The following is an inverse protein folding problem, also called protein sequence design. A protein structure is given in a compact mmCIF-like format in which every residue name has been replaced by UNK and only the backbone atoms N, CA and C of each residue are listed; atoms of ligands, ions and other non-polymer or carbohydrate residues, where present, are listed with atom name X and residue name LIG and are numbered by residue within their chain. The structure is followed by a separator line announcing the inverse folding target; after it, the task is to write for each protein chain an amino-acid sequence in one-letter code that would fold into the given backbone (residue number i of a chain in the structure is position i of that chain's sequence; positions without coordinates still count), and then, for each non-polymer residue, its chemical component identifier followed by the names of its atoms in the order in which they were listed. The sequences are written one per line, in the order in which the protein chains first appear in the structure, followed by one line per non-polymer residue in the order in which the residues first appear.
data_IF_019386665879
#
_entry.id   IF_019386665879
#
_cell.length_a   1.000
_cell.length_b   1.000
_cell.length_c   1.000
_cell.angle_alpha   90.00
_cell.angle_beta   90.00
_cell.angle_gamma   90.00
#
_symmetry.space_group_name_H-M   'P 1'
#
loop_
_entity.id
_entity.type
_entity.pdbx_description
1 polymer ?
#
# COMPACT_ATOMS: atom_id res chain seq x y z
N UNK A 1 -24.97 3.62 30.46
CA UNK A 1 -24.09 2.80 29.51
C UNK A 1 -24.01 1.57 29.68
N UNK A 2 -24.25 0.43 28.31
CA UNK A 2 -24.19 -0.92 28.52
C UNK A 2 -23.09 -1.39 28.78
N UNK A 3 -23.33 -2.68 29.50
CA UNK A 3 -21.53 -3.15 29.66
C UNK A 3 -20.49 -3.14 27.94
N UNK A 4 -21.80 -3.21 26.84
CA UNK A 4 -21.15 -3.53 25.79
C UNK A 4 -20.51 -2.03 24.92
N UNK A 5 -20.98 -1.20 25.38
CA UNK A 5 -20.84 0.11 24.41
C UNK A 5 -19.46 0.59 25.75
N UNK A 6 -19.01 0.62 26.70
CA UNK A 6 -17.83 0.15 27.77
C UNK A 6 -16.73 -0.42 27.18
N UNK A 7 -17.10 -1.67 26.77
CA UNK A 7 -15.70 -2.72 26.33
C UNK A 7 -15.42 -2.16 24.62
N UNK A 8 -16.51 -1.91 24.04
CA UNK A 8 -15.91 -1.76 22.77
C UNK A 8 -15.18 0.08 22.54
N UNK A 9 -15.89 0.89 23.06
CA UNK A 9 -15.02 2.31 23.44
C UNK A 9 -13.81 2.08 23.97
N UNK A 10 -13.55 1.24 24.79
CA UNK A 10 -12.09 1.05 25.72
C UNK A 10 -11.38 -0.11 24.50
N UNK A 11 -12.03 -0.62 23.64
CA UNK A 11 -11.07 -1.30 22.31
C UNK A 11 -10.85 -0.22 21.84
N UNK A 12 -11.85 0.56 20.97
CA UNK A 12 -11.74 1.21 20.40
C UNK A 12 -10.47 2.22 20.34
N UNK A 13 -10.29 3.07 21.69
CA UNK A 13 -9.44 3.71 21.74
C UNK A 13 -7.87 3.33 22.24
N UNK A 14 -8.24 1.72 22.83
CA UNK A 14 -6.47 1.01 23.05
C UNK A 14 -5.87 1.09 21.61
N UNK A 15 -6.59 0.61 20.31
CA UNK A 15 -5.78 -0.37 19.43
C UNK A 15 -5.28 0.77 18.89
N UNK A 16 -5.70 1.78 18.40
CA UNK A 16 -4.53 2.98 17.55
C UNK A 16 -3.24 3.01 18.00
N UNK A 17 -3.09 3.22 19.85
CA UNK A 17 -2.28 3.59 20.27
C UNK A 17 -1.31 2.35 20.47
N UNK A 18 -2.11 0.80 20.33
CA UNK A 18 -1.12 -0.49 20.50
C UNK A 18 -0.53 -0.32 19.01
N UNK A 19 -1.16 0.09 17.78
CA UNK A 19 -0.94 -0.10 16.41
C UNK A 19 0.26 0.77 16.25
N UNK A 20 -0.08 2.22 16.80
CA UNK A 20 0.72 3.10 16.44
C UNK A 20 2.73 3.00 17.09
N UNK A 21 2.38 1.87 18.68
CA UNK A 21 3.43 1.95 18.83
C UNK A 21 4.54 0.57 18.38
N UNK A 22 3.59 -0.24 17.68
CA UNK A 22 4.35 -1.44 16.71
C UNK A 22 4.44 -1.09 15.23
N UNK A 23 3.61 0.09 15.06
CA UNK A 23 4.22 0.64 13.51
C UNK A 23 5.61 1.52 13.53
N UNK A 24 5.44 2.59 14.64
CA UNK A 24 7.01 2.83 15.38
C UNK A 24 8.07 2.23 15.38
N UNK A 25 7.82 0.94 16.38
CA UNK A 25 8.86 0.24 16.91
C UNK A 25 9.42 -1.29 16.03
N UNK A 26 8.50 -1.16 15.08
CA UNK A 26 8.98 -2.56 14.32
C UNK A 26 9.63 -2.15 13.12
N UNK A 27 10.90 -2.84 12.75
CA UNK A 27 11.90 -2.50 11.79
C UNK A 27 11.16 -2.22 10.72
N UNK A 28 10.91 -1.70 9.78
CA UNK A 28 10.40 -1.67 8.56
C UNK A 28 11.05 -2.88 7.24
N UNK A 29 11.74 -3.23 7.48
CA UNK A 29 13.05 -4.15 6.83
C UNK A 29 14.22 -3.47 6.21
N UNK A 30 15.04 -2.66 6.99
CA UNK A 30 16.01 -2.05 6.70
C UNK A 30 17.08 -3.44 6.26
N UNK A 31 17.41 -3.20 4.90
CA UNK A 31 18.75 -4.07 4.85
C UNK A 31 19.80 -3.38 4.96
N UNK A 32 20.78 -4.55 5.24
CA UNK A 32 22.20 -4.58 6.23
C UNK A 32 22.67 -5.66 5.15
N UNK A 33 23.99 -5.79 5.10
CA UNK A 33 25.03 -6.89 4.87
C UNK A 33 24.62 -8.07 5.28
N UNK A 34 24.22 -8.42 6.27
CA UNK A 34 23.68 -9.46 7.06
C UNK A 34 22.37 -10.40 6.78
N UNK A 35 21.65 -9.26 6.16
CA UNK A 35 20.15 -10.07 5.89
C UNK A 35 20.15 -9.56 4.18
N UNK A 36 20.74 -9.02 3.36
CA UNK A 36 21.37 -8.75 2.30
C UNK A 36 20.42 -10.12 1.35
N UNK A 37 20.96 -10.92 1.37
CA UNK A 37 20.47 -12.43 0.77
C UNK A 37 18.98 -12.27 0.89
N UNK A 38 18.95 -12.56 2.17
CA UNK A 38 17.35 -13.11 2.53
C UNK A 38 16.14 -12.03 1.71
N UNK A 39 16.60 -10.58 1.72
CA UNK A 39 15.89 -9.43 0.48
C UNK A 39 15.98 -9.65 -0.73
N UNK A 40 17.45 -9.97 -1.12
CA UNK A 40 17.14 -10.33 -2.19
C UNK A 40 16.30 -11.81 -2.95
N UNK A 41 16.23 -12.80 -2.19
CA UNK A 41 15.31 -13.98 -2.48
C UNK A 41 14.10 -13.44 -2.18
N UNK A 42 13.13 -12.41 -1.42
CA UNK A 42 11.81 -12.44 -1.74
C UNK A 42 11.22 -12.55 -2.61
N UNK A 43 10.88 -11.58 -3.60
CA UNK A 43 10.95 -11.41 -5.07
C UNK A 43 12.03 -11.18 -5.84
N UNK A 44 11.47 -12.04 -7.46
CA UNK A 44 12.03 -11.85 -8.28
C UNK A 44 12.15 -10.18 -8.93
N UNK A 45 13.18 -9.93 -9.54
CA UNK A 45 13.24 -8.68 -10.60
C UNK A 45 11.95 -8.48 -11.78
N UNK A 46 11.68 -7.62 -12.00
CA UNK A 46 10.47 -7.70 -12.87
C UNK A 46 10.69 -7.37 -13.86
N UNK A 47 11.93 -6.50 -14.50
CA UNK A 47 12.36 -6.30 -15.66
C UNK A 47 11.56 -4.95 -16.04
N UNK A 48 10.77 -4.46 -15.47
CA UNK A 48 9.83 -3.29 -15.74
C UNK A 48 10.09 -1.99 -14.79
N UNK A 49 10.00 -2.14 -13.82
CA UNK A 49 10.15 -1.08 -12.24
C UNK A 49 11.92 -1.83 -11.96
N UNK A 50 11.86 -2.58 -11.93
CA UNK A 50 13.41 -3.10 -10.96
C UNK A 50 14.01 -3.78 -12.30
N UNK A 51 15.13 -3.43 -12.77
CA UNK A 51 16.44 -4.14 -13.22
C UNK A 51 17.20 -4.59 -12.14
N UNK A 52 17.97 -5.72 -12.67
CA UNK A 52 19.31 -6.08 -11.58
C UNK A 52 20.40 -5.78 -11.91
N UNK A 53 21.21 -5.34 -10.80
CA UNK A 53 22.48 -4.98 -10.82
C UNK A 53 22.16 -3.40 -10.62
N UNK A 54 21.11 -2.72 -10.47
CA UNK A 54 21.06 -1.92 -9.71
C UNK A 54 22.03 -1.48 -8.26
N UNK A 55 23.01 -0.91 -7.82
CA UNK A 55 23.82 -0.91 -6.81
C UNK A 55 22.90 0.74 -6.02
N UNK A 56 22.94 0.57 -4.44
CA UNK A 56 22.78 2.04 -3.77
C UNK A 56 23.89 2.57 -3.46
N UNK A 57 24.22 3.86 -4.16
CA UNK A 57 25.34 4.50 -3.89
C UNK A 57 25.21 4.92 -2.62
N UNK A 58 24.56 5.12 -1.58
CA UNK A 58 25.06 5.34 -0.63
C UNK A 58 25.20 4.20 0.23
N UNK A 59 24.31 2.77 0.20
CA UNK A 59 24.45 1.95 1.06
C UNK A 59 25.84 0.87 0.32
N UNK A 60 26.41 1.02 -0.36
CA UNK A 60 27.18 0.10 -1.56
C UNK A 60 26.55 -1.30 -2.35
N UNK A 61 25.65 -1.98 -1.82
CA UNK A 61 25.30 -3.19 -2.08
C UNK A 61 24.05 -3.10 -3.06
N UNK A 62 23.73 -3.87 -4.15
CA UNK A 62 22.89 -3.99 -5.11
C UNK A 62 21.01 -4.04 -4.28
N UNK A 63 20.10 -3.47 -4.67
CA UNK A 63 18.99 -3.36 -4.61
C UNK A 63 18.16 -4.43 -4.49
N UNK A 64 17.76 -5.02 -3.58
CA UNK A 64 16.82 -6.27 -3.63
C UNK A 64 15.55 -5.16 -4.18
N UNK A 65 15.09 -6.75 -5.45
CA UNK A 65 13.86 -5.74 -5.66
C UNK A 65 12.81 -5.38 -4.88
N UNK A 66 12.31 -4.56 -5.34
CA UNK A 66 11.08 -3.71 -4.49
C UNK A 66 11.56 -2.32 -3.09
N UNK A 67 12.57 -3.00 -3.44
CA UNK A 67 13.33 -1.49 -2.18
C UNK A 67 13.77 -0.23 -2.99
N UNK A 68 13.71 0.56 -1.54
CA UNK A 68 14.23 1.77 -1.92
C UNK A 68 15.25 2.81 -0.75
N UNK A 69 16.24 3.05 -0.88
CA UNK A 69 16.74 4.36 0.13
C UNK A 69 16.20 5.04 0.47
N UNK A 70 15.76 5.32 1.57
CA UNK A 70 15.26 6.09 2.22
C UNK A 70 16.29 7.43 2.38
N UNK A 71 15.99 8.30 1.92
CA UNK A 71 16.97 9.64 2.52
C UNK A 71 16.96 10.78 3.84
N UNK A 72 15.82 10.24 4.43
CA UNK A 72 15.47 10.74 5.78
C UNK A 72 16.12 9.59 6.70
N UNK A 73 15.56 8.21 6.72
CA UNK A 73 16.00 7.10 7.36
C UNK A 73 17.32 6.61 7.27
N UNK A 74 18.19 7.21 5.72
CA UNK A 74 19.24 7.25 5.77
C UNK A 74 19.68 5.47 5.40
N UNK A 75 18.88 4.58 4.83
CA UNK A 75 18.62 3.20 4.86
C UNK A 75 18.15 2.63 3.70
N UNK A 76 18.69 1.75 2.81
CA UNK A 76 17.48 0.71 2.00
C UNK A 76 16.63 0.01 2.57
N UNK A 77 15.50 0.18 2.45
CA UNK A 77 13.90 -0.52 3.31
C UNK A 77 13.61 -1.44 2.37
N UNK A 78 13.47 -2.91 2.49
CA UNK A 78 12.41 -3.61 1.21
C UNK A 78 11.15 -3.58 1.40
N UNK A 79 11.02 -3.72 0.35
CA UNK A 79 9.61 -3.18 -0.31
C UNK A 79 8.82 -2.08 0.07
N UNK A 80 9.62 -1.10 -0.33
CA UNK A 80 9.48 0.19 0.50
C UNK A 80 7.90 0.75 0.23
N UNK A 81 6.74 1.45 0.56
CA UNK A 81 6.35 1.87 0.39
C UNK A 81 6.42 3.43 0.65
N UNK A 82 6.34 3.46 2.08
CA UNK A 82 6.70 5.56 2.17
C UNK A 82 7.41 5.50 2.89
N UNK A 83 8.00 6.92 3.23
CA UNK A 83 8.19 7.55 4.79
C UNK A 83 6.95 8.35 5.18
N UNK A 84 6.73 8.03 5.90
CA UNK A 84 5.62 8.28 6.68
C UNK A 84 5.64 9.04 8.04
N UNK A 85 5.44 10.47 8.14
CA UNK A 85 5.87 11.13 9.08
C UNK A 85 4.93 10.93 10.56
N UNK A 86 4.03 10.26 10.56
CA UNK A 86 2.83 10.35 11.48
C UNK A 86 3.61 8.80 12.14
N UNK A 87 4.17 8.49 11.69
CA UNK A 87 5.30 7.00 12.57
C UNK A 87 6.63 7.73 12.97
N UNK A 88 7.18 8.81 12.26
CA UNK A 88 8.42 8.84 11.94
C UNK A 88 9.33 8.44 11.50
N UNK A 89 9.06 7.24 10.46
CA UNK A 89 9.77 6.31 10.09
C UNK A 89 9.42 5.57 8.65
N UNK A 90 10.09 4.35 8.10
CA UNK A 90 9.27 4.21 6.86
C UNK A 90 8.42 3.01 7.27
N UNK A 91 7.49 3.23 6.18
CA UNK A 91 6.62 1.64 5.72
C UNK A 91 6.96 1.10 4.73
N UNK A 92 7.56 -0.25 5.40
CA UNK A 92 8.38 -1.35 4.18
C UNK A 92 7.76 -2.76 4.71
N UNK A 93 8.30 -3.85 3.63
CA UNK A 93 8.38 -5.30 4.53
C UNK A 93 7.57 -5.51 5.38
N UNK A 94 8.55 -5.55 6.56
CA UNK A 94 8.31 -6.01 7.77
C UNK A 94 7.00 -5.48 8.62
N UNK A 95 7.00 -3.77 7.90
CA UNK A 95 6.11 -3.04 9.29
C UNK A 95 4.68 -2.89 8.49
N UNK A 96 4.56 -3.39 7.34
CA UNK A 96 3.57 -2.43 6.76
C UNK A 96 1.95 -3.03 7.25
N UNK A 97 2.26 -4.67 7.76
CA UNK A 97 0.69 -4.94 8.14
C UNK A 97 0.38 -4.00 9.45
N UNK A 98 1.62 -3.52 10.48
CA UNK A 98 0.96 -2.78 11.34
C UNK A 98 0.56 -1.42 11.16
N UNK A 99 1.23 -0.48 10.16
CA UNK A 99 0.67 0.37 9.05
C UNK A 99 -1.13 0.82 8.99
N UNK A 100 -1.29 -0.77 8.47
CA UNK A 100 -2.61 -1.34 8.10
C UNK A 100 -3.43 -1.44 8.88
N UNK A 101 -3.25 -1.68 9.85
CA UNK A 101 -3.88 -2.15 11.34
C UNK A 101 -4.20 -0.51 12.15
N UNK A 102 -2.90 -0.53 12.16
CA UNK A 102 -3.03 1.51 12.73
C UNK A 102 -4.46 2.38 11.89
N UNK A 103 -4.45 2.32 10.31
CA UNK A 103 -5.09 2.97 9.47
C UNK A 103 -6.34 2.07 10.45
N UNK A 104 -6.97 0.76 10.61
CA UNK A 104 -7.91 0.54 10.24
C UNK A 104 -8.71 1.07 11.72
N UNK A 105 -7.59 0.41 12.66
CA UNK A 105 -8.16 1.03 14.18
C UNK A 105 -8.51 2.55 14.71
N UNK A 106 -7.77 3.29 13.82
CA UNK A 106 -8.15 4.67 13.78
C UNK A 106 -8.98 5.34 12.92
N UNK A 107 -9.76 4.55 11.87
CA UNK A 107 -10.41 4.74 11.03
C UNK A 107 -11.86 4.15 11.83
N UNK A 108 -11.87 3.43 12.38
CA UNK A 108 -13.22 2.53 13.24
C UNK A 108 -13.18 3.78 14.68
N UNK A 109 -12.03 3.93 15.40
CA UNK A 109 -11.62 5.30 16.71
C UNK A 109 -12.76 6.55 16.22
N UNK A 110 -12.14 6.91 15.05
CA UNK A 110 -12.66 8.01 14.53
C UNK A 110 -14.47 8.49 14.32
N UNK A 111 -14.16 7.14 13.78
CA UNK A 111 -15.97 6.91 13.25
C UNK A 111 -16.99 6.56 14.19
N UNK A 112 -16.21 5.91 15.61
CA UNK A 112 -17.58 5.29 16.40
C UNK A 112 -17.10 6.74 17.52
N UNK A 113 -16.25 7.66 18.04
CA UNK A 113 -16.32 9.10 18.44
C UNK A 113 -16.84 10.06 17.85
N UNK A 114 -17.06 9.91 16.35
CA UNK A 114 -18.04 10.82 15.33
C UNK A 114 -19.24 10.51 15.95
N UNK A 115 -19.56 9.14 15.52
CA UNK A 115 -21.09 9.07 15.83
C UNK A 115 -21.43 9.00 17.25
N UNK A 116 -20.86 8.65 18.52
CA UNK A 116 -21.05 8.83 19.60
C UNK A 116 -20.86 10.51 19.95
N UNK A 117 -20.40 11.26 19.62
CA UNK A 117 -20.10 12.96 19.45
C UNK A 117 -21.22 13.02 19.43
N UNK A 118 -21.82 13.18 18.21
CA UNK A 118 -23.24 13.31 16.98
C UNK A 118 -24.14 13.11 17.62
N UNK A 119 -24.76 11.58 18.49
CA UNK A 119 -25.85 11.03 18.87
C UNK A 119 -25.67 12.18 20.41
N UNK A 120 -24.93 12.25 20.92
CA UNK A 120 -25.40 13.37 22.06
C UNK A 120 -25.79 14.99 21.66
N UNK A 121 -24.79 15.19 20.93
CA UNK A 121 -24.95 16.58 20.41
C UNK A 121 -26.52 16.81 19.98
N UNK A 122 -26.97 15.85 19.15
CA UNK A 122 -28.61 15.87 18.68
C UNK A 122 -29.54 15.83 19.99
N UNK A 123 -28.91 14.79 21.12
CA UNK A 123 -30.14 14.70 22.39
C UNK A 123 -30.08 16.36 23.10
N UNK A 124 -28.79 16.67 23.47
CA UNK A 124 -28.73 17.82 23.55
C UNK A 124 -29.47 19.02 23.20
N UNK A 125 -29.23 19.07 21.67
CA UNK A 125 -29.86 20.24 20.91
C UNK A 125 -31.36 20.07 20.59
N UNK A 126 -31.71 18.62 20.87
CA UNK A 126 -32.97 18.65 20.90
C UNK A 126 -34.10 18.60 22.27
N UNK A 127 -33.42 18.66 23.11
CA UNK A 127 -33.37 19.04 24.47
C UNK A 127 -34.07 20.11 24.71
N UNK A 128 -32.90 21.33 23.70
CA UNK A 128 -33.48 22.87 23.86
C UNK A 128 -34.40 23.07 22.92
N UNK A 129 -34.32 22.51 21.56
CA UNK A 129 -35.25 22.51 20.40
C UNK A 129 -35.83 21.44 20.03
N UNK A 130 -37.05 21.17 20.49
CA UNK A 130 -37.32 20.12 20.03
C UNK A 130 -38.07 19.70 18.67
N UNK A 131 -37.99 21.19 18.25
CA UNK A 131 -38.58 20.68 16.07
C UNK A 131 -37.04 20.35 15.13
N UNK A 132 -36.45 20.99 15.98
CA UNK A 132 -34.59 20.56 15.68
C UNK A 132 -34.10 19.35 15.15
N UNK A 133 -33.93 18.74 13.21
CA UNK A 133 -33.66 17.98 12.96
C UNK A 133 -32.20 17.49 11.91
N UNK A 134 -31.76 16.75 11.84
CA UNK A 134 -30.51 16.56 10.95
C UNK A 134 -30.36 17.43 9.53
N UNK A 135 -32.23 17.67 9.06
CA UNK A 135 -32.01 18.47 7.85
C UNK A 135 -32.31 19.37 8.56
N UNK A 136 -31.76 20.95 8.21
CA UNK A 136 -32.91 21.72 8.41
C UNK A 136 -34.51 21.70 7.79
N UNK A 137 -35.79 22.16 9.03
CA UNK A 137 -37.02 21.63 8.37
C UNK A 137 -37.30 23.31 7.28
N UNK A 138 -38.18 23.04 6.55
CA UNK A 138 -38.75 24.17 5.83
C UNK A 138 -39.26 25.72 6.86
N UNK A 139 -39.31 25.56 7.94
CA UNK A 139 -40.08 25.89 8.84
C UNK A 139 -38.43 26.66 9.31
N UNK A 140 -37.40 26.76 9.28
CA UNK A 140 -36.19 26.86 9.73
C UNK A 140 -35.28 27.73 9.17
N UNK A 141 -34.90 29.02 9.14
CA UNK A 141 -33.75 29.27 8.18
C UNK A 141 -32.59 28.78 8.77
N UNK A 142 -31.75 29.40 7.07
CA UNK A 142 -30.25 28.23 7.61
C UNK A 142 -29.49 29.04 8.61
N UNK A 143 -29.56 30.52 8.76
CA UNK A 143 -29.13 31.48 9.66
C UNK A 143 -29.40 30.82 11.05
N UNK A 144 -30.52 30.35 11.65
CA UNK A 144 -31.31 29.75 13.32
C UNK A 144 -30.72 28.05 12.98
N UNK A 145 -30.72 27.88 11.72
CA UNK A 145 -29.80 26.16 11.84
C UNK A 145 -28.72 26.38 12.17
N UNK A 146 -27.67 27.18 11.40
CA UNK A 146 -26.18 27.43 12.01
C UNK A 146 -26.09 28.07 13.33
N UNK A 147 -27.07 28.79 13.65
CA UNK A 147 -26.77 28.96 14.70
C UNK A 147 -27.23 28.23 16.33
N UNK A 148 -28.20 27.23 15.84
CA UNK A 148 -28.85 26.24 17.14
C UNK A 148 -27.46 25.01 17.01
N UNK A 149 -27.00 25.06 15.66
CA UNK A 149 -25.72 24.25 15.66
C UNK A 149 -24.19 25.05 16.39
N UNK A 150 -24.24 25.49 16.23
CA UNK A 150 -22.87 26.68 16.99
C UNK A 150 -23.58 26.40 18.37
N UNK A 151 -24.70 26.78 19.03
CA UNK A 151 -24.61 26.78 20.25
C UNK A 151 -24.67 25.48 20.82
N UNK A 152 -25.39 24.25 19.74
CA UNK A 152 -24.84 22.70 20.70
C UNK A 152 -23.29 22.25 20.72
N UNK A 153 -22.68 23.23 19.73
CA UNK A 153 -20.84 22.71 19.81
C UNK A 153 -20.29 23.62 20.76
N UNK A 154 -20.70 24.77 21.16
CA UNK A 154 -20.25 25.72 22.07
C UNK A 154 -20.65 25.26 23.69
N UNK A 155 -22.10 24.70 24.01
CA UNK A 155 -22.41 24.20 25.18
C UNK A 155 -21.31 23.15 25.97
N UNK A 156 -20.64 22.66 25.53
CA UNK A 156 -19.60 21.87 25.83
C UNK A 156 -18.55 21.92 24.81
N UNK A 157 -17.57 22.92 24.68
CA UNK A 157 -16.55 23.08 23.88
C UNK A 157 -15.78 21.82 23.62
N UNK A 158 -15.59 21.27 24.62
CA UNK A 158 -14.27 20.10 24.64
C UNK A 158 -15.19 18.88 23.97
N UNK A 159 -16.50 18.57 24.27
CA UNK A 159 -17.48 17.79 23.15
C UNK A 159 -17.56 18.06 21.84
N UNK A 160 -18.18 19.39 21.47
CA UNK A 160 -18.13 19.73 20.47
C UNK A 160 -16.76 19.85 19.74
N UNK A 161 -15.72 19.93 20.01
CA UNK A 161 -14.83 19.93 19.17
C UNK A 161 -13.88 18.42 18.82
N UNK A 162 -14.37 17.52 20.03
CA UNK A 162 -13.72 16.55 20.10
C UNK A 162 -14.51 15.77 18.67
N UNK A 163 -15.96 15.97 18.50
CA UNK A 163 -17.04 15.89 17.72
C UNK A 163 -16.85 15.81 16.10
N UNK A 164 -16.05 17.53 16.60
CA UNK A 164 -16.61 17.78 14.89
C UNK A 164 -14.83 17.37 14.33
N UNK A 165 -13.63 17.32 15.08
CA UNK A 165 -12.20 17.12 14.62
C UNK A 165 -12.25 15.16 14.48
N UNK A 166 -13.47 14.71 14.85
CA UNK A 166 -13.81 12.78 14.34
C UNK A 166 -14.12 12.54 13.34
N UNK A 167 -15.22 13.89 13.43
CA UNK A 167 -15.97 13.88 12.03
C UNK A 167 -15.37 14.30 10.89
N UNK A 168 -14.52 15.23 10.72
CA UNK A 168 -13.66 15.90 9.76
C UNK A 168 -12.68 14.65 9.16
N UNK A 169 -12.18 14.14 10.35
CA UNK A 169 -10.71 13.20 9.96
C UNK A 169 -11.22 11.89 9.09
N UNK A 170 -12.56 11.45 9.94
CA UNK A 170 -13.10 10.39 9.40
C UNK A 170 -13.28 9.90 8.10
N UNK A 171 -13.41 10.84 6.74
CA UNK A 171 -13.60 10.51 5.88
C UNK A 171 -11.66 10.54 5.02
N UNK A 172 -10.55 11.37 5.75
CA UNK A 172 -9.79 11.07 5.37
C UNK A 172 -8.85 9.77 5.83
N UNK A 173 -9.03 9.21 6.98
CA UNK A 173 -8.41 7.94 7.30
C UNK A 173 -8.90 6.49 6.43
N UNK A 174 -9.94 6.94 6.29
CA UNK A 174 -10.85 6.05 5.41
C UNK A 174 -10.60 5.79 4.21
N UNK A 175 -10.32 6.85 3.66
CA UNK A 175 -9.93 7.46 2.23
C UNK A 175 -8.48 6.97 2.34
N UNK A 176 -7.08 7.16 2.97
CA UNK A 176 -5.78 6.33 2.98
C UNK A 176 -6.16 5.13 3.21
N UNK A 177 -6.99 4.29 4.17
CA UNK A 177 -7.48 2.60 4.24
C UNK A 177 -7.69 2.02 2.88
N UNK A 178 -8.85 2.89 2.48
CA UNK A 178 -9.22 2.11 1.27
C UNK A 178 -7.88 2.23 -0.02
N UNK A 179 -7.44 3.54 0.32
CA UNK A 179 -6.18 3.17 -1.00
C UNK A 179 -5.20 2.63 -0.60
N UNK A 180 -4.50 2.24 0.22
CA UNK A 180 -3.63 1.39 0.94
C UNK A 180 -3.91 -0.35 1.12
N UNK A 181 -5.07 -0.33 1.08
CA UNK A 181 -5.92 -1.54 0.80
C UNK A 181 -6.22 -2.05 -0.76
N UNK A 182 -6.47 -1.01 -1.51
CA UNK A 182 -6.55 -0.93 -2.95
C UNK A 182 -4.83 -1.28 -3.94
N UNK A 183 -4.17 -0.82 -3.02
CA UNK A 183 -2.42 -0.88 -3.63
C UNK A 183 -2.35 -2.24 -3.66
N UNK A 184 -2.72 -2.90 -1.79
CA UNK A 184 -2.49 -4.14 -1.74
C UNK A 184 -2.74 -5.25 -2.80
N UNK A 185 -4.36 -4.79 -3.09
CA UNK A 185 -5.08 -5.73 -3.64
C UNK A 185 -4.46 -5.68 -6.02
N UNK A 186 -3.95 -4.21 -5.69
CA UNK A 186 -3.13 -4.54 -7.14
C UNK A 186 -1.69 -5.14 -7.14
N UNK A 187 -0.91 -5.46 -5.88
CA UNK A 187 0.05 -5.99 -5.57
C UNK A 187 0.82 -4.97 -5.63
N UNK A 188 0.73 -3.76 -5.28
CA UNK A 188 1.65 -2.59 -5.82
C UNK A 188 2.53 -1.88 -4.30
N UNK A 189 3.02 -1.18 -4.53
CA UNK A 189 3.27 -0.05 -3.09
C UNK A 189 3.05 1.09 -3.55
N UNK A 190 2.88 2.22 -2.66
CA UNK A 190 3.06 3.78 -3.06
C UNK A 190 4.36 4.49 -3.71
N UNK A 191 5.70 3.86 -3.53
CA UNK A 191 6.67 4.56 -4.42
C UNK A 191 6.63 2.93 -5.49
N UNK A 192 6.03 2.33 -5.79
CA UNK A 192 5.75 1.59 -7.30
C UNK A 192 4.61 2.48 -8.22
N UNK A 193 3.58 2.75 -7.20
CA UNK A 193 2.34 3.54 -7.78
C UNK A 193 2.68 4.67 -8.46
N UNK A 194 3.70 5.45 -7.94
CA UNK A 194 4.45 6.67 -8.64
C UNK A 194 5.41 6.65 -9.68
N UNK A 195 6.15 5.40 -9.66
CA UNK A 195 6.50 5.02 -10.96
C UNK A 195 5.85 4.53 -11.67
N UNK A 196 5.22 3.84 -12.18
CA UNK A 196 3.91 3.23 -12.59
C UNK A 196 3.32 4.88 -13.37
N UNK A 197 2.87 5.63 -12.54
CA UNK A 197 2.64 7.37 -12.98
C UNK A 197 3.89 7.47 -14.34
N UNK A 198 4.86 7.94 -13.70
CA UNK A 198 6.29 8.40 -14.57
C UNK A 198 6.36 7.42 -16.35
N UNK A 199 5.85 5.87 -16.11
CA UNK A 199 5.74 4.86 -17.13
C UNK A 199 4.85 5.38 -18.04
N UNK A 200 3.53 5.71 -17.42
CA UNK A 200 2.41 6.64 -18.33
C UNK A 200 2.53 7.38 -18.96
N UNK A 201 3.23 8.34 -18.60
CA UNK A 201 4.03 9.63 -19.07
C UNK A 201 4.21 9.16 -20.31
N UNK A 202 5.63 8.38 -19.68
CA UNK A 202 6.65 7.63 -20.38
C UNK A 202 5.99 7.24 -21.98
N UNK A 203 4.97 6.37 -22.20
CA UNK A 203 3.90 5.65 -23.24
C UNK A 203 3.29 6.66 -23.77
N UNK A 204 2.55 7.83 -23.13
CA UNK A 204 1.88 8.75 -23.76
C UNK A 204 2.25 9.72 -25.09
N UNK A 205 4.24 9.94 -24.55
CA UNK A 205 5.21 10.45 -24.96
C UNK A 205 5.90 9.44 -26.25
N UNK A 206 4.86 8.20 -26.50
CA UNK A 206 5.83 7.00 -26.98
C UNK A 206 7.33 6.41 -26.74
N UNK A 207 7.96 6.86 -25.93
CA UNK A 207 9.08 6.42 -24.95
C UNK A 207 9.00 5.02 -24.73
N UNK A 208 8.04 4.58 -24.54
CA UNK A 208 8.46 3.21 -23.78
C UNK A 208 7.92 2.42 -24.93
N UNK A 209 8.78 0.54 -24.39
CA UNK A 209 8.76 -0.46 -25.20
C UNK A 209 9.23 -1.60 -24.36
N UNK A 210 8.38 -2.73 -24.92
CA UNK A 210 8.33 -4.13 -24.51
C UNK A 210 9.18 -4.80 -25.13
N UNK A 211 9.58 -6.32 -24.89
CA UNK A 211 9.96 -7.73 -25.49
C UNK A 211 9.83 -8.61 -24.62
N UNK A 212 9.76 -10.25 -25.17
CA UNK A 212 9.31 -11.00 -24.49
C UNK A 212 10.44 -11.43 -23.67
N UNK A 213 10.43 -11.71 -22.21
CA UNK A 213 11.19 -12.53 -21.15
C UNK A 213 11.43 -14.26 -21.31
N UNK A 214 12.46 -14.99 -22.20
CA UNK A 214 12.11 -16.70 -21.94
C UNK A 214 11.76 -16.70 -20.21
N UNK A 215 11.35 -17.71 -20.11
CA UNK A 215 10.98 -18.08 -18.70
C UNK A 215 12.12 -18.80 -18.32
N UNK A 216 12.53 -19.67 -19.36
CA UNK A 216 13.67 -20.65 -18.94
C UNK A 216 15.24 -19.94 -18.91
N UNK A 217 15.16 -18.74 -18.39
CA UNK A 217 16.42 -17.42 -18.81
C UNK A 217 17.67 -17.92 -17.85
N UNK A 218 18.85 -18.00 -17.84
CA UNK A 218 19.97 -18.21 -16.76
C UNK A 218 19.51 -16.64 -16.13
N UNK A 219 19.93 -17.18 -14.71
CA UNK A 219 20.21 -16.01 -14.22
C UNK A 219 21.80 -15.47 -13.91
N UNK A 220 21.74 -14.32 -13.63
CA UNK A 220 23.32 -13.86 -13.15
C UNK A 220 23.21 -14.34 -11.24
N UNK A 221 23.91 -15.12 -11.13
CA UNK A 221 23.99 -14.90 -9.91
C UNK A 221 24.69 -13.69 -8.78
N UNK A 222 25.48 -12.98 -9.44
CA UNK A 222 26.34 -11.68 -9.15
C UNK A 222 25.35 -10.51 -9.11
N UNK A 223 23.73 -10.10 -10.10
CA UNK A 223 22.87 -9.89 -9.94
C UNK A 223 21.53 -10.16 -9.25
N UNK A 224 21.31 -11.07 -9.12
CA UNK A 224 20.30 -11.46 -9.28
C UNK A 224 19.97 -13.06 -8.28
N UNK A 225 19.50 -13.17 -7.27
CA UNK A 225 19.20 -14.31 -6.35
C UNK A 225 18.60 -15.61 -7.69
N UNK A 226 19.51 -16.72 -7.47
CA UNK A 226 19.03 -17.77 -8.43
C UNK A 226 17.69 -18.17 -7.76
N UNK A 227 16.79 -18.33 -6.73
CA UNK A 227 15.55 -18.39 -6.10
C UNK A 227 15.03 -17.11 -5.62
N UNK A 228 13.48 -17.93 -5.49
CA UNK A 228 12.52 -16.46 -5.36
C UNK A 228 11.92 -17.44 -4.50
N UNK A 229 11.35 -16.76 -2.89
CA UNK A 229 10.07 -17.39 -2.44
C UNK A 229 8.93 -16.94 -3.48
N UNK A 230 8.65 -15.74 -4.24
CA UNK A 230 7.83 -15.26 -5.20
C UNK A 230 7.41 -16.26 -6.13
N UNK A 231 6.17 -16.86 -6.45
CA UNK A 231 5.93 -18.16 -7.42
C UNK A 231 5.97 -18.38 -8.82
N UNK A 232 6.36 -16.39 -9.53
CA UNK A 232 6.75 -16.20 -10.59
C UNK A 232 7.64 -15.44 -10.73
N UNK A 233 8.36 -15.53 -12.40
CA UNK A 233 9.08 -14.73 -13.02
C UNK A 233 8.78 -14.17 -13.95
N UNK A 234 9.38 -13.00 -13.89
CA UNK A 234 9.21 -12.08 -15.38
C UNK A 234 9.36 -12.66 -16.63
N UNK A 235 8.05 -12.21 -18.04
CA UNK A 235 8.04 -12.60 -18.98
C UNK A 235 8.26 -11.84 -20.11
N UNK A 236 8.33 -10.94 -19.32
CA UNK A 236 8.48 -9.38 -20.12
C UNK A 236 9.68 -8.52 -19.74
N UNK A 237 10.21 -7.52 -20.80
CA UNK A 237 11.41 -6.67 -20.10
C UNK A 237 10.94 -5.27 -20.70
N UNK A 238 10.58 -4.36 -19.96
CA UNK A 238 10.17 -3.12 -20.43
C UNK A 238 11.45 -2.07 -20.56
N UNK A 239 11.51 -0.83 -21.28
CA UNK A 239 12.42 -0.05 -21.46
C UNK A 239 12.33 1.19 -21.76
N UNK A 240 12.38 2.42 -21.03
CA UNK A 240 12.48 3.86 -21.77
C UNK A 240 13.30 3.92 -22.42
N UNK A 241 12.99 4.71 -23.69
CA UNK A 241 14.34 5.25 -24.56
C UNK A 241 14.18 6.96 -24.80
N UNK A 242 14.97 7.53 -24.71
CA UNK A 242 15.08 9.11 -24.89
C UNK A 242 14.57 9.69 -26.19
N UNK A 243 15.10 9.14 -27.44
CA UNK A 243 14.52 9.37 -28.73
C UNK A 243 13.66 8.66 -29.51
N UNK A 244 12.54 7.87 -28.52
CA UNK A 244 11.52 7.19 -29.06
C UNK A 244 11.78 6.27 -29.87
N UNK A 245 13.02 5.84 -29.81
CA UNK A 245 13.39 4.61 -31.32
C UNK A 245 13.49 3.39 -30.53
N UNK A 246 13.25 2.33 -30.64
CA UNK A 246 13.35 0.92 -30.02
C UNK A 246 14.67 0.70 -29.68
N UNK A 247 15.18 0.40 -28.75
CA UNK A 247 16.45 -0.09 -28.32
C UNK A 247 17.61 -0.87 -29.59
N UNK A 248 18.59 -0.76 -29.56
CA UNK A 248 19.25 -1.94 -30.24
C UNK A 248 18.92 -3.31 -30.03
N UNK A 249 19.21 -4.32 -31.00
CA UNK A 249 18.90 -5.60 -30.47
C UNK A 249 19.23 -6.19 -29.27
N UNK A 250 20.22 -5.81 -28.84
CA UNK A 250 21.05 -6.43 -26.97
C UNK A 250 20.00 -6.21 -26.40
N UNK A 251 20.75 -6.94 -25.23
CA UNK A 251 19.93 -6.88 -23.87
C UNK A 251 19.06 -7.59 -23.56
N UNK A 252 18.16 -7.42 -22.22
CA UNK A 252 17.46 -8.84 -21.70
C UNK A 252 16.43 -9.01 -22.56
N UNK A 253 16.00 -9.94 -22.83
CA UNK A 253 14.99 -10.45 -23.45
C UNK A 253 14.78 -11.19 -25.17
N UNK A 254 13.81 -11.52 -25.79
CA UNK A 254 13.97 -12.13 -26.89
C UNK A 254 13.27 -11.69 -28.08
N UNK A 255 12.92 -11.58 -29.28
CA UNK A 255 12.09 -11.15 -29.84
C UNK A 255 12.57 -9.28 -30.52
N UNK A 256 11.71 -8.99 -31.28
CA UNK A 256 11.94 -7.71 -31.42
C UNK A 256 10.97 -6.60 -30.55
N UNK A 257 11.69 -5.41 -30.19
CA UNK A 257 11.34 -4.27 -29.64
C UNK A 257 9.36 -3.72 -29.93
N UNK A 258 8.34 -4.02 -29.10
CA UNK A 258 7.39 -3.25 -29.80
C UNK A 258 7.03 -2.16 -28.40
N UNK A 259 6.20 -0.78 -28.85
CA UNK A 259 6.07 -0.16 -28.56
C UNK A 259 4.60 -0.28 -27.93
N UNK A 260 4.58 0.18 -26.33
CA UNK A 260 3.36 0.04 -25.46
C UNK A 260 3.01 1.73 -25.57
N UNK A 261 1.68 1.47 -25.10
CA UNK A 261 0.81 3.00 -25.51
C UNK A 261 -0.30 2.96 -24.34
N UNK A 262 -0.20 2.19 -23.30
CA UNK A 262 -1.26 1.46 -22.48
C UNK A 262 -0.93 0.51 -21.08
N UNK A 263 -0.78 1.62 -20.07
CA UNK A 263 -0.37 0.19 -18.87
C UNK A 263 -1.30 -1.12 -18.93
N UNK A 264 -1.61 -0.94 -19.44
CA UNK A 264 -2.83 -2.17 -19.49
C UNK A 264 -2.20 -3.09 -20.22
N UNK A 265 -0.88 -2.69 -21.34
CA UNK A 265 -0.04 -4.03 -22.04
C UNK A 265 0.97 -4.50 -21.39
N UNK A 266 0.94 -4.08 -20.62
CA UNK A 266 1.91 -4.70 -18.90
C UNK A 266 1.49 -5.36 -17.83
N UNK A 267 2.11 -6.64 -17.82
CA UNK A 267 2.32 -7.52 -16.46
C UNK A 267 2.80 -6.57 -15.45
N UNK A 268 2.10 -6.64 -14.02
CA UNK A 268 2.80 -6.46 -12.87
C UNK A 268 2.82 -8.00 -12.44
N UNK A 269 4.19 -8.16 -12.32
CA UNK A 269 4.69 -9.36 -11.65
C UNK A 269 4.00 -9.38 -10.70
N UNK A 270 3.99 -8.75 -9.74
CA UNK A 270 3.74 -8.54 -7.93
C UNK A 270 2.43 -8.93 -7.61
N UNK A 271 1.51 -8.39 -8.74
CA UNK A 271 0.10 -8.80 -8.58
C UNK A 271 -0.53 -10.24 -8.38
N UNK A 272 -0.86 -10.65 -7.47
CA UNK A 272 -1.04 -12.40 -7.08
C UNK A 272 -2.69 -12.03 -7.07
N UNK A 273 -3.44 -11.73 -7.14
CA UNK A 273 -4.94 -11.10 -6.67
C UNK A 273 -4.68 -10.32 -4.83
N UNK A 274 -6.09 -10.41 -4.54
CA UNK A 274 -6.43 -10.13 -3.02
C UNK A 274 -6.07 -10.87 -2.00
N UNK A 275 -6.35 -11.95 -2.39
CA UNK A 275 -5.45 -13.07 -0.78
C UNK A 275 -4.23 -13.28 -0.67
N UNK A 276 -3.69 -13.31 -1.73
CA UNK A 276 -2.27 -13.92 -1.90
C UNK A 276 -1.42 -12.37 -1.25
N UNK A 277 -1.89 -11.28 -2.45
CA UNK A 277 -1.08 -10.04 -1.58
C UNK A 277 -1.48 -9.51 0.13
N UNK A 278 -2.79 -9.70 0.25
CA UNK A 278 -3.13 -9.34 2.04
C UNK A 278 -2.24 -10.24 2.34
N UNK A 279 -2.28 -11.83 2.39
CA UNK A 279 -0.84 -12.63 2.85
C UNK A 279 0.39 -12.26 2.76
N UNK A 280 0.76 -12.23 2.26
CA UNK A 280 2.59 -11.61 1.53
C UNK A 280 2.71 -10.03 2.62
N UNK A 281 1.56 -9.25 2.78
CA UNK A 281 1.41 -8.48 4.06
C UNK A 281 1.33 -8.62 5.40
N UNK A 282 0.48 -9.65 5.83
CA UNK A 282 0.14 -9.96 7.26
C UNK A 282 0.67 -11.10 7.64
N UNK A 283 0.70 -12.43 6.82
CA UNK A 283 1.97 -13.51 7.52
C UNK A 283 3.44 -13.31 6.84
N UNK A 284 4.34 -13.15 7.87
CA UNK A 284 5.85 -12.87 7.45
C UNK A 284 6.11 -14.44 6.74
N UNK A 285 7.21 -14.61 5.44
CA UNK A 285 7.29 -15.75 4.77
C UNK A 285 6.30 -16.13 4.64
N UNK A 286 4.99 -15.69 4.31
CA UNK A 286 3.91 -16.44 3.34
C UNK A 286 4.29 -17.29 1.91
N UNK A 287 4.03 -18.35 2.43
CA UNK A 287 4.13 -19.56 0.79
C UNK A 287 3.20 -19.34 0.18
N UNK A 288 3.46 -19.23 -1.13
CA UNK A 288 2.45 -19.12 -2.12
C UNK A 288 1.81 -20.21 -2.56
N UNK A 289 0.67 -20.63 -3.23
CA UNK A 289 0.32 -21.99 -3.55
C UNK A 289 0.37 -23.15 -3.10
N UNK A 290 0.96 -23.96 -4.32
CA UNK A 290 1.35 -25.06 -3.72
C UNK A 290 2.75 -25.58 -3.28
N UNK A 291 3.14 -24.40 -2.65
CA UNK A 291 4.46 -24.65 -1.50
C UNK A 291 4.07 -24.11 -0.31
N UNK A 292 2.57 -24.87 0.36
CA UNK A 292 2.27 -24.66 1.57
C UNK A 292 2.77 -25.90 2.24
N UNK A 293 3.20 -26.99 1.68
CA UNK A 293 3.59 -28.71 2.45
C UNK A 293 5.15 -28.39 2.14
N UNK A 294 5.92 -27.20 1.43
CA UNK A 294 7.26 -27.55 0.93
C UNK A 294 7.89 -26.49 2.36
N UNK A 295 8.55 -27.05 3.14
CA UNK A 295 9.72 -26.00 3.53
C UNK A 295 10.59 -25.31 2.78
N UNK A 296 11.42 -23.99 2.39
CA UNK A 296 12.43 -23.47 1.39
C UNK A 296 12.79 -24.71 0.67
N UNK A 297 12.50 -24.80 -0.58
CA UNK A 297 13.13 -26.21 -1.31
C UNK A 297 13.17 -26.58 -2.34
N UNK A 298 14.39 -27.20 -2.70
CA UNK A 298 14.65 -27.49 -3.85
C UNK A 298 13.74 -28.10 -5.02
N UNK A 299 13.12 -27.48 -6.50
CA UNK A 299 13.03 -28.46 -7.73
C UNK A 299 11.82 -28.84 -8.13
N UNK A 300 11.56 -28.81 -9.38
CA UNK A 300 10.76 -29.24 -10.15
C UNK A 300 9.47 -29.56 -10.18
N UNK A 301 8.88 -28.76 -11.31
CA UNK A 301 8.01 -29.29 -12.44
C UNK A 301 6.36 -29.71 -12.41
N UNK A 302 6.07 -28.75 -13.04
CA UNK A 302 4.94 -29.10 -14.20
C UNK A 302 3.67 -27.84 -14.59
N UNK A 303 3.14 -28.44 -16.20
CA UNK A 303 2.47 -27.42 -16.45
C UNK A 303 0.99 -26.51 -16.27
N UNK A 304 0.90 -25.38 -16.82
CA UNK A 304 -0.22 -24.50 -17.21
C UNK A 304 -1.44 -24.56 -17.24
N UNK A 305 -2.31 -23.62 -16.92
CA UNK A 305 -3.23 -23.55 -17.41
C UNK A 305 -4.03 -21.77 -17.89
N UNK A 306 -4.61 -21.37 -18.56
CA UNK A 306 -4.93 -20.08 -18.98
C UNK A 306 -6.23 -19.40 -18.25
N UNK A 307 -5.55 -18.04 -18.13
CA UNK A 307 -6.45 -16.69 -17.55
C UNK A 307 -7.14 -16.21 -18.57
N UNK A 308 -8.32 -15.59 -17.73
CA UNK A 308 -9.55 -15.24 -18.49
C UNK A 308 -8.87 -13.41 -18.28
N UNK A 309 -9.77 -12.92 -19.58
CA UNK A 309 -9.32 -11.06 -19.63
C UNK A 309 -10.51 -10.60 -18.89
N UNK A 310 -9.95 -9.89 -18.61
CA UNK A 310 -10.48 -8.53 -17.94
C UNK A 310 -10.32 -7.31 -18.15
N UNK A 311 -11.42 -6.46 -18.59
CA UNK A 311 -11.09 -4.92 -19.37
C UNK A 311 -10.30 -4.40 -18.07
N UNK A 312 -9.86 -3.00 -18.52
CA UNK A 312 -9.16 -1.90 -18.70
C UNK A 312 -10.14 -0.76 -18.69
#
# INVERSE_FOLDING_TARGET
MSTSHRVFGSISVFLPYLFLYLAVNADPGYITPENHAYYMSLYPYDFSIFHPGHKCSTCGFIKPPRSKHCSICKRCIAKCDHHCIFINGCVGYENHKWFVLLLLSTAILTTYGGALGYSILTAKIRARFPGWSVWPPSSLSWEDYFLIWSWGLQDDVSMGAVTLLSSMTTPLVWGLLIYTLWLIYCGTTTNESLKWSEWKEDMDDGLAFKRSMSTNRTKDPLRESATSRWPLDTQQVLVTTENGMPPAAGGPGQGEWERIWKMRDVENLYDMGLWDNMMDVFVKDYGFGKRRDQPPIEDEGRPRQPLKASRF
#
